data_IF_276189294546
#
_entry.id   IF_276189294546
#
_cell.length_a   1.000
_cell.length_b   1.000
_cell.length_c   1.000
_cell.angle_alpha   90.00
_cell.angle_beta   90.00
_cell.angle_gamma   90.00
#
_symmetry.space_group_name_H-M   'P 1'
#
loop_
_entity.id
_entity.type
_entity.pdbx_description
1 polymer ?
#
# COMPACT_ATOMS: atom_id res chain seq x y z
N UNK A 1 -25.49 13.91 -31.05
CA UNK A 1 -25.05 14.90 -31.31
C UNK A 1 -25.81 16.40 -31.03
N UNK A 2 -25.70 16.65 -30.39
CA UNK A 2 -26.22 18.16 -29.63
C UNK A 2 -25.15 19.60 -30.17
N UNK A 3 -25.71 19.93 -31.47
CA UNK A 3 -25.43 21.24 -31.47
C UNK A 3 -24.05 22.33 -30.73
N UNK A 4 -22.85 22.74 -31.52
CA UNK A 4 -22.15 23.66 -32.24
C UNK A 4 -23.10 25.03 -31.70
N UNK A 5 -23.32 25.63 -31.16
CA UNK A 5 -23.43 27.41 -30.96
C UNK A 5 -22.11 28.09 -30.98
N UNK A 6 -21.69 28.96 -31.99
CA UNK A 6 -20.73 30.41 -32.02
C UNK A 6 -21.20 31.06 -32.07
N UNK A 7 -20.53 32.14 -30.67
CA UNK A 7 -20.72 33.33 -30.65
C UNK A 7 -19.73 34.08 -30.49
N UNK A 8 -19.42 34.72 -31.12
CA UNK A 8 -18.00 35.57 -31.44
C UNK A 8 -18.51 37.31 -31.36
N UNK A 9 -18.08 38.09 -30.80
CA UNK A 9 -18.33 39.60 -30.93
C UNK A 9 -17.09 40.10 -29.79
N UNK A 10 -16.76 41.46 -30.67
CA UNK A 10 -15.45 42.06 -30.93
C UNK A 10 -15.28 43.10 -29.62
N UNK A 11 -13.84 42.77 -29.36
CA UNK A 11 -12.82 43.94 -29.02
C UNK A 11 -13.01 45.20 -28.85
N UNK A 12 -13.13 46.21 -27.78
CA UNK A 12 -11.72 46.61 -27.56
C UNK A 12 -10.77 47.02 -26.77
N UNK A 13 -9.76 46.96 -26.98
CA UNK A 13 -8.11 47.52 -26.06
C UNK A 13 -8.71 49.42 -25.75
N UNK A 14 -8.30 49.75 -24.53
CA UNK A 14 -8.03 50.93 -24.44
C UNK A 14 -6.72 51.17 -22.57
N UNK A 15 -5.47 51.94 -22.62
CA UNK A 15 -5.02 51.99 -21.61
C UNK A 15 -5.88 53.23 -20.74
N UNK A 16 -5.91 53.08 -19.25
CA UNK A 16 -5.11 54.36 -18.54
C UNK A 16 -5.20 53.94 -17.48
N UNK A 17 -3.55 55.12 -16.56
CA UNK A 17 -3.34 55.05 -15.65
C UNK A 17 -4.00 55.66 -14.81
N UNK A 18 -3.77 55.46 -13.86
CA UNK A 18 -4.34 56.10 -12.22
C UNK A 18 -4.13 55.95 -11.27
N UNK A 19 -3.68 56.16 -10.27
CA UNK A 19 -3.71 55.97 -8.27
C UNK A 19 -4.39 55.22 -7.85
N UNK A 20 -3.71 55.01 -6.47
CA UNK A 20 -3.93 54.52 -5.23
C UNK A 20 -5.12 54.51 -4.55
N UNK A 21 -5.84 53.34 -4.30
CA UNK A 21 -6.54 53.60 -2.71
C UNK A 21 -6.06 52.31 -1.98
N UNK A 22 -5.61 52.11 -0.54
CA UNK A 22 -5.40 51.54 0.22
C UNK A 22 -6.60 50.97 0.25
N UNK A 23 -7.62 49.90 0.48
CA UNK A 23 -8.42 49.52 1.27
C UNK A 23 -8.56 47.62 1.55
N UNK A 24 -7.69 47.37 2.65
CA UNK A 24 -7.96 46.66 3.12
C UNK A 24 -8.92 45.46 3.12
N UNK A 25 -9.30 44.22 1.81
CA UNK A 25 -9.61 43.37 1.83
C UNK A 25 -9.30 42.17 0.80
N UNK A 26 -8.39 41.72 1.49
CA UNK A 26 -8.23 40.27 0.63
C UNK A 26 -8.44 38.99 1.79
N UNK A 27 -9.93 39.22 2.37
CA UNK A 27 -10.76 38.03 2.88
C UNK A 27 -10.60 36.77 1.79
N UNK A 28 -10.10 35.73 2.50
CA UNK A 28 -10.53 34.63 2.13
C UNK A 28 -11.09 33.95 0.77
N UNK A 29 -9.81 33.66 -0.12
CA UNK A 29 -10.08 32.49 -0.55
C UNK A 29 -9.27 31.29 -0.39
N UNK A 30 -9.28 30.79 1.04
CA UNK A 30 -8.02 29.53 1.52
C UNK A 30 -9.17 28.40 0.56
N UNK A 31 -7.90 28.00 -0.57
CA UNK A 31 -7.74 26.41 -1.37
C UNK A 31 -7.52 25.73 -0.03
N UNK A 32 -7.82 25.28 0.94
CA UNK A 32 -7.60 24.60 2.35
C UNK A 32 -8.41 23.25 2.10
N UNK A 33 -8.40 22.44 0.76
CA UNK A 33 -8.58 21.30 0.75
C UNK A 33 -7.75 20.12 0.58
N UNK A 34 -6.29 20.58 0.04
CA UNK A 34 -5.26 19.51 0.19
C UNK A 34 -4.36 19.70 0.26
N UNK A 35 -3.60 20.63 1.08
CA UNK A 35 -2.35 21.30 1.70
C UNK A 35 -1.71 20.38 2.33
N UNK A 36 -0.92 19.23 2.34
CA UNK A 36 0.06 18.50 2.88
C UNK A 36 1.14 19.05 3.22
N UNK A 37 1.11 19.44 4.62
CA UNK A 37 2.02 20.44 5.35
C UNK A 37 3.71 19.11 5.48
N UNK A 38 4.90 19.67 5.08
CA UNK A 38 5.97 19.45 5.52
C UNK A 38 5.83 19.43 7.15
N UNK A 39 5.70 17.85 8.02
CA UNK A 39 6.19 17.92 9.35
C UNK A 39 7.87 17.46 9.82
N UNK A 40 7.97 18.46 10.65
CA UNK A 40 9.27 18.51 11.14
C UNK A 40 9.79 17.71 12.33
N UNK A 41 10.93 17.09 12.82
CA UNK A 41 11.17 16.43 14.09
C UNK A 41 9.91 16.99 15.07
N UNK A 42 10.58 18.55 15.17
CA UNK A 42 9.80 19.45 16.45
C UNK A 42 8.21 18.90 16.18
N UNK A 43 7.79 19.15 15.36
CA UNK A 43 5.80 18.75 15.38
C UNK A 43 5.70 17.31 15.89
N UNK A 44 6.12 16.38 15.45
CA UNK A 44 6.53 14.84 15.94
C UNK A 44 6.74 14.77 17.30
N UNK A 45 7.75 16.01 17.65
CA UNK A 45 7.88 15.41 19.46
C UNK A 45 6.73 16.28 19.92
N UNK A 46 6.03 17.29 19.62
CA UNK A 46 4.87 17.94 20.21
C UNK A 46 3.51 17.33 19.73
N UNK A 47 3.10 15.79 19.32
CA UNK A 47 2.28 15.57 19.10
C UNK A 47 1.25 15.90 17.60
N UNK A 48 1.83 16.07 16.88
CA UNK A 48 0.86 17.04 16.20
C UNK A 48 0.37 15.85 14.87
N UNK A 49 -1.44 16.04 14.72
CA UNK A 49 -2.12 15.08 14.38
C UNK A 49 -2.89 16.22 13.07
N UNK A 50 -2.97 15.10 11.92
CA UNK A 50 -3.51 15.67 10.79
C UNK A 50 -2.65 14.97 9.51
N UNK A 51 -3.29 15.37 8.88
CA UNK A 51 -2.24 15.27 6.81
C UNK A 51 -1.21 15.73 7.11
N UNK A 52 0.00 15.07 6.88
CA UNK A 52 1.61 15.74 6.60
C UNK A 52 2.28 14.49 5.35
N UNK A 53 3.66 15.69 5.12
CA UNK A 53 4.51 15.10 4.92
C UNK A 53 5.64 15.45 5.54
N UNK A 54 6.66 14.03 5.77
CA UNK A 54 7.80 13.60 6.28
C UNK A 54 9.09 13.15 5.52
N UNK A 55 10.03 13.66 5.37
CA UNK A 55 11.29 13.33 4.50
C UNK A 55 12.50 13.43 5.39
N UNK A 56 12.86 12.26 5.86
CA UNK A 56 13.97 12.03 6.78
C UNK A 56 15.28 11.32 5.85
N UNK A 57 16.40 11.41 5.97
CA UNK A 57 17.16 10.69 5.84
C UNK A 57 17.09 9.72 4.06
N UNK A 58 16.24 10.37 3.09
CA UNK A 58 15.78 9.36 2.02
C UNK A 58 14.37 8.77 2.43
N UNK A 59 14.19 8.39 3.66
CA UNK A 59 12.87 7.97 4.12
C UNK A 59 11.69 9.42 3.60
N UNK A 60 10.63 8.27 3.33
CA UNK A 60 9.29 9.66 3.23
C UNK A 60 7.80 8.74 3.62
N UNK A 61 7.69 9.76 3.99
CA UNK A 61 6.26 9.14 4.55
C UNK A 61 5.31 10.98 4.04
N UNK A 62 3.86 10.01 3.74
CA UNK A 62 2.94 11.04 3.05
C UNK A 62 1.40 9.79 3.22
N UNK A 63 0.83 10.66 4.84
CA UNK A 63 -0.39 10.67 5.08
C UNK A 63 -1.00 11.45 6.52
N UNK A 64 -1.60 10.29 6.89
CA UNK A 64 -2.71 10.95 8.12
C UNK A 64 -1.56 10.79 9.36
N UNK A 65 -1.53 11.31 10.55
CA UNK A 65 -0.74 11.65 11.65
C UNK A 65 -1.80 11.50 13.21
N UNK A 66 -1.28 11.05 14.09
CA UNK A 66 -1.94 11.19 15.34
C UNK A 66 -0.80 10.91 16.67
N UNK A 67 -0.63 11.70 17.17
CA UNK A 67 -0.07 11.99 18.58
C UNK A 67 1.69 11.82 17.49
N UNK A 68 1.92 12.80 16.73
CA UNK A 68 3.19 12.75 16.31
C UNK A 68 3.53 11.40 15.53
N UNK A 69 2.67 10.34 15.56
CA UNK A 69 2.93 8.80 14.96
C UNK A 69 2.36 8.85 13.51
N UNK A 70 2.52 8.15 12.89
CA UNK A 70 1.52 7.43 11.62
C UNK A 70 0.53 6.91 11.88
N UNK A 71 -0.49 7.19 11.36
CA UNK A 71 -1.96 6.82 11.58
C UNK A 71 -2.79 7.08 10.09
N UNK A 72 -4.23 6.19 10.83
CA UNK A 72 -4.57 6.04 9.13
C UNK A 72 -4.43 5.47 7.74
N UNK A 73 -4.68 6.28 6.83
CA UNK A 73 -4.27 6.45 5.39
C UNK A 73 -2.97 6.93 4.83
N UNK A 74 -1.64 5.71 4.82
CA UNK A 74 -0.22 6.92 4.31
C UNK A 74 0.11 5.71 2.92
N UNK A 75 1.32 6.62 2.40
CA UNK A 75 2.28 6.05 1.77
C UNK A 75 3.77 5.95 2.34
N UNK A 76 4.29 4.82 3.05
CA UNK A 76 5.99 5.11 3.30
C UNK A 76 6.40 4.44 2.10
N UNK A 77 7.57 5.32 1.51
CA UNK A 77 8.79 4.79 0.36
C UNK A 77 9.99 4.78 1.65
N UNK A 78 10.75 4.46 1.38
CA UNK A 78 11.79 3.78 2.26
C UNK A 78 12.97 4.49 1.26
N UNK A 79 14.24 4.74 1.71
CA UNK A 79 15.41 5.40 0.59
C UNK A 79 15.66 4.46 -0.32
N UNK A 80 15.43 3.23 -0.19
CA UNK A 80 15.90 2.00 -0.35
C UNK A 80 14.49 1.75 -2.21
N UNK A 81 13.97 3.11 -1.99
CA UNK A 81 12.58 2.82 -2.88
C UNK A 81 11.41 1.77 -2.52
N UNK A 82 11.80 0.99 -1.40
CA UNK A 82 11.27 0.16 -0.63
C UNK A 82 9.73 0.65 -0.51
N UNK A 83 8.42 0.50 -1.03
CA UNK A 83 7.61 1.37 -0.73
C UNK A 83 5.85 0.68 -0.05
N UNK A 84 5.40 0.90 0.75
CA UNK A 84 4.17 0.64 1.47
C UNK A 84 2.64 1.59 1.06
N UNK A 85 2.12 1.45 0.91
CA UNK A 85 0.51 1.91 0.83
C UNK A 85 -0.56 1.40 1.26
N UNK A 86 -1.07 1.97 2.54
CA UNK A 86 -2.18 1.05 3.59
C UNK A 86 -2.35 1.71 4.77
N UNK A 87 -2.98 1.12 5.73
CA UNK A 87 -3.26 1.89 7.12
C UNK A 87 -2.00 2.04 7.99
N UNK A 88 -2.03 2.65 8.32
CA UNK A 88 -1.08 2.61 9.87
C UNK A 88 -1.77 2.99 11.22
N UNK A 89 -1.25 2.41 12.45
CA UNK A 89 -1.90 2.68 13.91
C UNK A 89 -0.47 2.72 14.68
N UNK A 90 -0.50 3.85 15.32
CA UNK A 90 0.80 4.03 16.20
C UNK A 90 2.50 3.45 15.53
N UNK A 91 2.30 4.40 14.26
CA UNK A 91 3.42 4.23 13.77
C UNK A 91 3.67 3.16 12.85
N UNK A 92 2.78 1.93 13.33
CA UNK A 92 3.11 0.69 12.28
C UNK A 92 2.11 0.65 11.13
N UNK A 93 2.44 -0.19 10.47
CA UNK A 93 2.00 -0.27 9.53
C UNK A 93 0.65 -1.55 9.42
N UNK A 94 -0.42 -1.34 9.75
CA UNK A 94 -1.92 -1.90 10.53
C UNK A 94 -3.03 -2.45 9.19
N UNK A 95 -4.13 -3.03 9.69
CA UNK A 95 -5.09 -2.93 8.45
C UNK A 95 -4.66 -3.48 7.21
N UNK A 96 -5.47 -2.89 6.14
CA UNK A 96 -5.42 -3.51 4.89
C UNK A 96 -3.71 -2.70 3.92
N UNK A 97 -3.34 -3.32 3.13
CA UNK A 97 -2.03 -2.98 2.90
C UNK A 97 -1.28 -3.29 1.43
N UNK A 98 -0.49 -3.00 0.87
CA UNK A 98 0.27 -3.07 -0.59
C UNK A 98 1.86 -2.95 -0.08
N UNK A 99 2.40 -3.50 -0.06
CA UNK A 99 4.04 -3.46 -0.40
C UNK A 99 4.67 -3.80 -1.45
N UNK A 100 5.50 -3.25 -1.72
CA UNK A 100 6.02 -3.50 -3.46
C UNK A 100 7.75 -3.07 -2.62
N UNK A 101 8.77 -4.04 -3.04
CA UNK A 101 9.82 -3.82 -2.91
C UNK A 101 10.72 -3.38 -4.23
N UNK A 102 11.67 -2.52 -3.85
CA UNK A 102 12.64 -2.37 -5.04
C UNK A 102 13.75 -2.42 -5.13
N UNK A 103 14.14 -3.29 -3.81
CA UNK A 103 15.58 -4.19 -3.81
C UNK A 103 15.11 -5.34 -4.15
N UNK A 104 14.40 -5.74 -4.13
CA UNK A 104 13.98 -7.36 -4.43
C UNK A 104 12.42 -7.35 -5.99
N UNK A 105 13.34 -7.08 -7.09
CA UNK A 105 12.02 -6.67 -8.15
C UNK A 105 11.25 -7.93 -8.33
N UNK A 106 9.71 -7.59 -8.28
CA UNK A 106 8.98 -9.17 -8.49
C UNK A 106 8.09 -9.41 -6.83
N UNK A 107 8.59 -8.56 -5.87
CA UNK A 107 8.70 -9.31 -5.00
C UNK A 107 7.03 -8.36 -4.30
N UNK A 108 6.19 -9.21 -3.78
CA UNK A 108 5.13 -7.71 -3.42
C UNK A 108 3.97 -8.77 -2.83
N UNK A 109 3.56 -8.16 -2.24
CA UNK A 109 2.48 -8.83 -0.69
C UNK A 109 1.30 -7.32 -0.53
N UNK A 110 0.17 -8.02 -1.06
CA UNK A 110 -1.37 -7.21 -0.94
C UNK A 110 -1.75 -8.11 -0.12
N UNK A 111 -2.61 -7.43 1.83
CA UNK A 111 -3.13 -8.16 2.13
C UNK A 111 -3.09 -7.49 3.42
N UNK A 112 -3.46 -8.52 4.62
CA UNK A 112 -3.68 -7.78 6.33
C UNK A 112 -2.25 -7.72 6.64
N UNK A 113 -2.09 -6.55 7.49
CA UNK A 113 -1.17 -5.96 8.40
C UNK A 113 -1.79 -5.95 10.17
N UNK A 114 -0.81 -6.70 10.56
CA UNK A 114 -0.79 -6.53 11.93
C UNK A 114 0.20 -6.22 13.24
N UNK A 115 0.65 -5.15 13.88
CA UNK A 115 1.83 -4.44 14.57
C UNK A 115 2.96 -4.55 13.15
N UNK A 116 2.91 -4.24 12.27
CA UNK A 116 4.16 -4.14 10.89
C UNK A 116 4.24 -5.55 10.57
N UNK A 117 3.72 -6.29 10.66
CA UNK A 117 3.95 -7.55 9.99
C UNK A 117 2.53 -8.10 9.11
N UNK A 118 3.05 -9.15 8.40
CA UNK A 118 1.52 -9.72 7.32
C UNK A 118 0.74 -10.34 8.62
N UNK A 119 -0.18 -10.67 8.31
CA UNK A 119 -1.29 -11.52 8.94
C UNK A 119 -2.86 -11.23 8.27
N UNK A 120 -3.52 -12.26 8.39
CA UNK A 120 -4.43 -12.84 8.04
C UNK A 120 -4.33 -13.11 6.12
N UNK A 121 -5.67 -12.74 5.85
CA UNK A 121 -5.48 -12.93 4.14
C UNK A 121 -4.76 -12.06 3.49
N UNK A 122 -4.07 -12.65 2.54
CA UNK A 122 -3.28 -11.93 1.35
C UNK A 122 -2.98 -12.70 0.33
N UNK A 123 -2.22 -11.61 -0.43
CA UNK A 123 -1.84 -12.42 -1.91
C UNK A 123 0.17 -12.03 -1.72
N UNK A 124 0.70 -13.04 -1.76
CA UNK A 124 2.45 -12.69 -1.82
C UNK A 124 2.91 -13.31 -3.41
N UNK A 125 3.58 -12.58 -3.27
CA UNK A 125 4.16 -13.07 -5.07
C UNK A 125 5.83 -12.99 -4.45
N UNK A 126 6.64 -13.48 -4.89
CA UNK A 126 8.35 -13.35 -4.60
C UNK A 126 8.44 -12.88 -6.01
N UNK A 127 9.89 -12.79 -5.86
CA UNK A 127 10.75 -12.41 -7.33
C UNK A 127 11.07 -13.54 -8.09
N UNK A 128 10.41 -14.66 -7.73
CA UNK A 128 11.24 -15.83 -8.63
C UNK A 128 9.68 -15.63 -9.27
N UNK A 129 8.44 -15.29 -8.97
CA UNK A 129 6.96 -15.11 -9.54
C UNK A 129 6.34 -16.21 -9.09
N UNK A 130 6.92 -17.09 -8.06
CA UNK A 130 5.87 -17.97 -6.87
C UNK A 130 4.51 -16.95 -6.44
N UNK A 131 3.61 -17.21 -6.22
CA UNK A 131 2.06 -16.73 -5.71
C UNK A 131 1.80 -17.30 -4.73
N UNK A 132 1.37 -17.00 -3.70
CA UNK A 132 0.49 -17.24 -2.34
C UNK A 132 -0.46 -16.24 -2.66
N UNK A 133 -1.88 -17.09 -2.05
CA UNK A 133 -2.91 -16.59 -1.79
C UNK A 133 -3.27 -17.52 -0.18
N UNK A 134 -4.12 -16.94 0.25
CA UNK A 134 -4.24 -17.54 1.37
C UNK A 134 -3.67 -16.71 2.91
N UNK A 135 -4.27 -17.44 3.72
CA UNK A 135 -3.64 -16.63 5.56
C UNK A 135 -2.15 -16.87 5.78
N UNK A 136 -1.80 -15.71 6.16
CA UNK A 136 -0.29 -15.39 6.84
C UNK A 136 -0.20 -15.22 8.09
N UNK A 137 0.64 -15.29 8.87
CA UNK A 137 1.20 -15.16 10.09
C UNK A 137 2.41 -14.72 9.84
N UNK A 138 3.08 -13.53 10.31
CA UNK A 138 4.09 -13.41 10.91
C UNK A 138 5.34 -13.26 9.24
N UNK A 139 4.41 -12.91 8.36
CA UNK A 139 5.14 -13.09 6.64
C UNK A 139 5.31 -14.32 6.41
N UNK A 140 4.77 -15.60 7.12
CA UNK A 140 4.83 -16.82 6.11
C UNK A 140 3.10 -17.47 6.20
N UNK A 141 2.94 -17.82 5.30
CA UNK A 141 1.77 -18.95 4.84
C UNK A 141 1.43 -19.63 6.26
N UNK A 142 0.33 -19.46 6.84
CA UNK A 142 -0.12 -19.94 7.91
C UNK A 142 -2.16 -20.09 7.88
N UNK A 143 -2.27 -21.43 7.98
CA UNK A 143 -3.74 -21.87 7.92
C UNK A 143 -3.96 -21.99 6.19
N UNK A 144 -5.56 -21.87 5.91
CA UNK A 144 -5.75 -22.29 4.45
C UNK A 144 -4.97 -21.52 3.28
N UNK A 145 -4.21 -21.95 2.40
CA UNK A 145 -3.92 -21.29 1.27
C UNK A 145 -3.68 -21.67 0.16
N UNK A 146 -3.44 -21.45 -1.17
CA UNK A 146 -2.98 -22.06 -2.70
C UNK A 146 -1.51 -20.86 -2.82
N UNK A 147 -0.48 -21.91 -3.10
CA UNK A 147 0.39 -21.45 -3.54
C UNK A 147 0.77 -21.98 -5.37
N UNK A 148 1.01 -21.18 -6.05
CA UNK A 148 1.39 -21.36 -7.62
C UNK A 148 2.41 -21.13 -8.05
N UNK A 149 2.98 -21.68 -8.81
CA UNK A 149 4.32 -21.96 -9.07
C UNK A 149 4.78 -21.75 -10.55
N UNK A 150 5.67 -21.23 -11.04
CA UNK A 150 5.33 -20.64 -12.18
C UNK A 150 5.55 -21.91 -13.76
N UNK A 151 6.19 -22.69 -12.75
CA UNK A 151 6.08 -24.09 -13.61
C UNK A 151 5.30 -24.91 -14.05
N UNK A 152 3.77 -24.23 -13.37
CA UNK A 152 2.84 -24.86 -13.44
C UNK A 152 2.29 -25.98 -12.25
N UNK A 153 2.80 -25.86 -11.25
CA UNK A 153 2.62 -26.80 -9.71
C UNK A 153 1.91 -26.01 -9.32
N UNK A 154 0.90 -26.78 -8.48
CA UNK A 154 -0.09 -25.91 -7.64
C UNK A 154 -0.52 -27.12 -6.29
N UNK A 155 0.15 -26.03 -5.44
CA UNK A 155 -0.11 -26.60 -3.72
C UNK A 155 -1.10 -25.84 -2.56
N UNK A 156 -2.26 -26.54 -3.05
CA UNK A 156 -3.59 -26.11 -1.96
C UNK A 156 -3.94 -27.05 -0.95
N UNK A 157 -3.78 -26.70 0.42
CA UNK A 157 -4.32 -26.68 1.54
C UNK A 157 -3.76 -25.79 2.54
N UNK A 158 -3.57 -26.83 4.28
CA UNK A 158 -3.06 -26.21 4.86
C UNK A 158 -1.36 -25.64 4.89
N UNK A 159 -1.16 -24.82 5.94
CA UNK A 159 -0.07 -24.29 6.21
C UNK A 159 0.30 -24.06 7.04
N UNK A 160 1.68 -24.12 7.97
CA UNK A 160 2.13 -24.13 8.74
C UNK A 160 3.51 -23.45 8.83
N UNK A 161 3.91 -22.13 9.41
CA UNK A 161 5.06 -21.52 9.45
C UNK A 161 5.93 -21.31 7.88
N UNK A 162 5.33 -21.59 6.60
CA UNK A 162 5.63 -21.62 5.50
C UNK A 162 5.44 -22.51 4.46
N UNK A 163 5.20 -24.02 5.41
CA UNK A 163 5.02 -25.11 4.72
C UNK A 163 3.68 -25.76 4.98
N UNK A 164 3.83 -26.81 3.82
CA UNK A 164 2.25 -27.38 3.59
C UNK A 164 1.99 -28.30 5.01
N UNK A 165 1.04 -28.84 5.77
CA UNK A 165 0.76 -29.05 6.89
C UNK A 165 -0.14 -29.49 6.92
N UNK A 166 -0.64 -30.93 7.32
CA UNK A 166 -2.51 -31.17 7.32
C UNK A 166 -2.66 -31.51 5.77
N UNK A 167 -4.03 -31.70 5.46
CA UNK A 167 -4.91 -31.53 4.39
C UNK A 167 -4.48 -30.74 3.58
N UNK A 168 -4.34 -31.58 2.07
CA UNK A 168 -3.56 -30.81 1.29
C UNK A 168 -3.71 -31.58 -0.42
N UNK A 169 -3.45 -30.96 -1.69
CA UNK A 169 -3.50 -31.41 -2.75
C UNK A 169 -2.38 -30.60 -3.37
N UNK A 170 -1.76 -31.14 -3.98
CA UNK A 170 -0.45 -30.97 -5.13
C UNK A 170 -0.88 -31.30 -5.81
N UNK A 171 -0.94 -30.49 -7.34
CA UNK A 171 -1.15 -30.71 -8.50
C UNK A 171 0.03 -30.26 -9.60
N UNK A 172 0.68 -31.51 -10.43
CA UNK A 172 1.82 -31.06 -11.12
C UNK A 172 1.58 -30.27 -12.09
N UNK A 173 2.68 -30.24 -12.75
CA UNK A 173 2.15 -29.48 -14.40
C UNK A 173 1.89 -30.39 -15.40
N UNK A 174 2.37 -31.58 -15.50
CA UNK A 174 1.28 -32.79 -16.07
C UNK A 174 0.22 -33.23 -15.88
N UNK A 175 -0.74 -32.97 -15.29
CA UNK A 175 -1.63 -32.97 -14.43
C UNK A 175 -2.17 -33.97 -13.34
N UNK A 176 -1.29 -34.61 -13.31
CA UNK A 176 -0.74 -35.55 -11.94
C UNK A 176 -1.48 -34.81 -10.51
N UNK A 177 -1.55 -35.44 -9.69
CA UNK A 177 -2.25 -35.20 -8.55
C UNK A 177 -2.31 -36.22 -7.44
N UNK A 178 -1.51 -35.45 -6.06
CA UNK A 178 -1.27 -36.00 -4.95
C UNK A 178 -2.40 -35.02 -4.13
N UNK A 179 -3.30 -35.85 -3.35
CA UNK A 179 -3.83 -35.32 -2.01
C UNK A 179 -4.29 -36.13 -1.30
N UNK A 180 -4.10 -35.52 0.06
CA UNK A 180 -3.80 -36.50 1.37
C UNK A 180 -3.43 -35.44 2.63
N UNK A 181 -2.52 -36.12 3.18
CA UNK A 181 -2.08 -35.61 4.75
C UNK A 181 -0.83 -35.61 4.51
N UNK A 182 0.00 -33.67 4.82
CA UNK A 182 1.23 -33.22 4.41
C UNK A 182 1.81 -33.06 6.08
N UNK A 183 3.08 -33.09 6.06
CA UNK A 183 4.03 -32.66 7.11
C UNK A 183 5.16 -32.06 6.63
N UNK A 184 5.03 -30.56 6.80
CA UNK A 184 6.27 -29.91 6.30
C UNK A 184 6.62 -29.89 5.26
N UNK A 185 5.84 -30.20 4.28
CA UNK A 185 6.34 -30.26 2.70
C UNK A 185 6.55 -31.80 2.12
N UNK A 186 6.37 -32.96 3.56
CA UNK A 186 6.03 -34.26 3.23
C UNK A 186 5.05 -34.82 2.62
N UNK A 187 4.64 -35.67 1.83
CA UNK A 187 2.92 -36.53 2.06
C UNK A 187 3.51 -37.50 2.65
N UNK A 188 2.46 -37.75 3.40
CA UNK A 188 2.20 -38.74 4.21
C UNK A 188 1.53 -40.00 3.86
N UNK A 189 0.47 -39.46 3.27
CA UNK A 189 -0.72 -40.72 3.07
C UNK A 189 -1.74 -39.84 2.33
N UNK A 190 -2.75 -40.32 2.02
CA UNK A 190 -4.08 -40.56 1.56
C UNK A 190 -5.27 -40.48 3.00
#
# INVERSE_FOLDING_TARGET
>A
MKKLLLILLCVPLMFSCGESDNETENTEKNDTDNLQREITSEMRKNGYSGKGTWNFNGDKYVGEYKDGKYHGQGTYTSANGNKYVGEFKDGKKSGQGTYISATNPGYKYVGEYKDGKYHGQGTLISNLGVKYVGELKQMFPDGKGTMTYPNGVIEEGLWKDGKMHGQGTKTYADGTVEKGLWRNDEFIGE
#
